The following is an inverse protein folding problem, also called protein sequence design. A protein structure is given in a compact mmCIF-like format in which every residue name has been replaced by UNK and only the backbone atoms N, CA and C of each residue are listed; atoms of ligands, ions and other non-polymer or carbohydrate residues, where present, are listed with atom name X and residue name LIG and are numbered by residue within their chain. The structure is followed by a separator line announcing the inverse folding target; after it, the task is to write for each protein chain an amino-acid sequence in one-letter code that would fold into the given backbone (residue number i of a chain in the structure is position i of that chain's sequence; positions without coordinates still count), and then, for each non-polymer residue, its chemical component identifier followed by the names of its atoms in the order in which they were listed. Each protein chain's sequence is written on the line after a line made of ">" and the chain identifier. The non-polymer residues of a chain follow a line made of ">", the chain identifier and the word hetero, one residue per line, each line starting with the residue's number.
data_IF_847657329691
#
_entry.id   IF_847657329691
#
_cell.length_a   1.000
_cell.length_b   1.000
_cell.length_c   1.000
_cell.angle_alpha   90.00
_cell.angle_beta   90.00
_cell.angle_gamma   90.00
#
_symmetry.space_group_name_H-M   'P 1'
#
loop_
_entity.id
_entity.type
_entity.pdbx_description
1 polymer ?
#
# COMPACT_ATOMS: atom_id res chain seq x y z
N UNK A 1 -0.57 14.18 2.27
CA UNK A 1 -0.87 13.06 2.86
C UNK A 1 -0.46 13.05 4.44
N UNK A 2 -1.42 12.66 5.15
CA UNK A 2 -1.55 12.23 6.79
C UNK A 2 -0.86 11.49 7.23
N UNK A 3 0.40 11.10 8.05
CA UNK A 3 0.90 10.51 8.76
C UNK A 3 0.29 9.71 8.98
N UNK A 4 -0.98 9.78 9.72
CA UNK A 4 -1.46 8.80 10.86
C UNK A 4 -2.23 7.41 9.77
N UNK A 5 -2.55 7.64 8.39
CA UNK A 5 -2.76 6.71 7.84
C UNK A 5 -1.82 5.84 7.13
N UNK A 6 -0.69 6.48 6.79
CA UNK A 6 0.78 6.31 6.60
C UNK A 6 1.35 5.08 7.94
N UNK A 7 1.09 5.30 9.13
CA UNK A 7 1.63 4.53 10.00
C UNK A 7 0.48 3.84 10.91
N UNK A 8 -0.96 4.07 10.68
CA UNK A 8 -1.89 2.86 11.04
C UNK A 8 -1.48 1.32 11.51
N UNK A 9 -1.61 1.02 12.77
CA UNK A 9 -1.43 -0.73 12.61
C UNK A 9 -1.70 -1.65 11.24
N UNK A 10 -0.72 -2.40 10.67
CA UNK A 10 -0.80 -3.07 10.16
C UNK A 10 -1.38 -2.76 8.64
N UNK A 11 -1.37 -1.37 8.38
CA UNK A 11 -1.74 -0.63 7.34
C UNK A 11 -0.43 -1.01 5.96
N UNK A 12 0.48 -0.54 6.50
CA UNK A 12 1.65 -1.22 5.04
C UNK A 12 2.81 -1.52 6.28
N UNK A 13 2.71 -2.71 5.46
CA UNK A 13 3.84 -4.11 6.68
C UNK A 13 5.24 -3.42 6.91
N UNK A 14 5.82 -2.82 5.82
CA UNK A 14 6.99 -2.08 6.28
C UNK A 14 6.96 -0.97 7.10
N UNK A 15 6.00 -1.39 7.92
CA UNK A 15 6.39 -0.43 8.95
C UNK A 15 6.17 -1.18 10.54
N UNK A 16 5.90 -2.36 10.26
CA UNK A 16 6.30 -3.94 11.46
C UNK A 16 7.61 -4.28 11.72
N UNK A 17 7.79 -4.21 13.18
CA UNK A 17 8.96 -4.02 13.24
C UNK A 17 9.88 -5.22 13.07
N UNK A 18 8.89 -6.51 12.51
CA UNK A 18 9.43 -7.99 11.76
C UNK A 18 9.84 -7.89 10.24
N UNK A 19 9.41 -7.21 9.93
CA UNK A 19 9.05 -6.50 8.27
C UNK A 19 10.89 -5.98 7.76
N UNK A 20 11.54 -7.11 6.88
CA UNK A 20 12.64 -6.56 6.54
C UNK A 20 12.76 -5.17 5.91
N UNK A 21 11.97 -4.55 5.51
CA UNK A 21 12.04 -3.14 4.86
C UNK A 21 11.97 -2.03 6.49
N UNK A 22 11.53 -2.34 7.47
CA UNK A 22 11.46 -1.76 8.68
C UNK A 22 12.79 -1.27 9.36
N UNK A 23 14.26 -1.65 8.78
CA UNK A 23 15.61 -0.92 9.43
C UNK A 23 15.72 0.25 7.87
N UNK A 24 15.15 0.05 6.89
CA UNK A 24 15.33 1.47 6.17
C UNK A 24 14.56 2.30 6.35
N UNK A 25 13.12 1.97 6.99
CA UNK A 25 12.31 3.11 7.28
C UNK A 25 12.77 3.89 8.74
N UNK A 26 13.37 3.44 9.42
CA UNK A 26 13.79 3.84 10.71
C UNK A 26 15.52 4.44 10.36
N UNK A 27 16.09 4.23 8.85
CA UNK A 27 17.33 4.98 8.51
C UNK A 27 18.46 3.86 9.59
N UNK A 28 18.33 2.95 9.54
CA UNK A 28 19.67 2.04 9.93
C UNK A 28 20.01 1.47 9.49
N UNK A 29 19.07 1.13 7.56
CA UNK A 29 19.85 0.70 6.59
C UNK A 29 19.40 1.93 5.32
N UNK A 30 20.40 2.09 4.67
CA UNK A 30 19.83 2.31 3.21
C UNK A 30 19.34 1.92 2.16
N UNK A 31 17.81 2.85 1.87
CA UNK A 31 16.91 2.34 0.35
C UNK A 31 17.73 2.45 -0.57
N UNK A 32 18.04 1.57 -1.55
CA UNK A 32 18.04 1.96 -2.89
C UNK A 32 17.68 2.68 -3.44
N UNK A 33 18.38 3.77 -4.30
CA UNK A 33 18.66 5.04 -4.89
C UNK A 33 17.51 4.95 -6.39
N UNK A 34 17.56 3.75 -6.65
CA UNK A 34 16.50 3.64 -8.08
C UNK A 34 15.22 3.56 -7.65
N UNK A 35 14.94 2.64 -6.53
CA UNK A 35 13.58 2.41 -5.81
C UNK A 35 12.60 3.58 -5.28
N UNK A 36 14.18 4.16 -4.53
CA UNK A 36 13.00 5.27 -3.62
C UNK A 36 13.01 6.45 -4.51
N UNK A 37 13.70 6.38 -6.00
CA UNK A 37 13.03 7.59 -6.88
C UNK A 37 12.08 7.53 -7.73
N UNK A 38 12.07 6.14 -8.20
CA UNK A 38 10.78 5.72 -8.74
C UNK A 38 9.40 5.51 -7.76
N UNK A 39 9.43 5.62 -6.58
CA UNK A 39 8.55 5.34 -5.63
C UNK A 39 7.89 7.00 -5.63
N UNK A 40 9.25 7.77 -5.18
CA UNK A 40 8.74 9.31 -5.42
C UNK A 40 8.02 10.01 -6.89
N UNK A 41 8.28 9.71 -7.76
CA UNK A 41 7.88 9.76 -9.00
C UNK A 41 6.48 9.05 -8.80
N UNK A 42 6.15 8.44 -8.77
CA UNK A 42 4.36 7.86 -8.87
C UNK A 42 4.07 8.09 -7.69
N UNK A 43 4.34 8.78 -6.16
CA UNK A 43 3.65 9.64 -5.50
C UNK A 43 3.91 10.98 -5.93
N UNK A 44 4.50 11.98 -6.41
CA UNK A 44 4.30 12.95 -7.02
C UNK A 44 3.57 13.34 -8.18
N UNK A 45 3.24 12.03 -9.26
CA UNK A 45 2.39 12.18 -10.15
C UNK A 45 0.89 11.87 -9.72
N UNK A 46 0.72 11.05 -8.73
CA UNK A 46 -0.69 10.86 -7.63
C UNK A 46 -1.13 12.06 -7.33
N UNK A 47 0.04 12.97 -6.34
CA UNK A 47 -0.57 14.05 -5.85
C UNK A 47 -1.25 14.54 -6.53
N UNK A 48 -0.44 14.89 -7.78
CA UNK A 48 -0.69 16.55 -8.84
C UNK A 48 -1.53 15.88 -9.48
N UNK A 49 -2.43 14.97 -9.17
CA UNK A 49 -3.47 14.19 -10.32
C UNK A 49 -2.77 14.01 -11.50
N UNK A 50 -1.79 13.89 -12.12
CA UNK A 50 -1.42 13.63 -13.48
C UNK A 50 -1.62 12.28 -13.88
N UNK A 51 -1.95 11.21 -13.07
CA UNK A 51 -2.42 9.88 -13.04
C UNK A 51 -3.99 9.55 -12.77
N UNK A 52 -4.56 9.25 -13.35
CA UNK A 52 -6.57 8.90 -13.08
C UNK A 52 -5.76 7.53 -12.30
N UNK A 53 -6.85 7.26 -11.42
CA UNK A 53 -7.05 6.50 -10.16
C UNK A 53 -6.91 4.96 -10.58
N UNK A 54 -6.32 4.02 -10.80
CA UNK A 54 -6.41 2.73 -11.46
C UNK A 54 -7.03 1.63 -10.48
N UNK A 55 -7.32 1.75 -9.87
CA UNK A 55 -8.02 1.11 -8.48
C UNK A 55 -9.15 1.65 -8.90
N UNK A 56 -10.27 2.27 -9.09
CA UNK A 56 -11.79 2.22 -9.12
C UNK A 56 -11.88 2.79 -8.19
N UNK A 57 -11.35 3.60 -7.48
CA UNK A 57 -11.57 3.86 -5.95
C UNK A 57 -11.85 3.49 -4.30
N UNK A 58 -10.89 2.40 -4.74
CA UNK A 58 -10.25 1.56 -3.56
C UNK A 58 -9.76 2.13 -2.34
N UNK A 59 -10.60 1.55 -1.27
CA UNK A 59 -9.74 2.15 -0.14
C UNK A 59 -9.04 1.21 0.48
N UNK A 60 -9.08 -0.15 0.37
CA UNK A 60 -8.40 -1.65 1.11
C UNK A 60 -7.69 -2.11 -0.04
N UNK A 61 -6.73 -2.75 0.38
CA UNK A 61 -6.50 -3.80 -0.38
C UNK A 61 -5.55 -5.04 0.67
N UNK A 62 -6.01 -6.18 -0.22
CA UNK A 62 -4.55 -7.03 0.83
C UNK A 62 -3.54 -8.15 -0.41
N UNK A 63 -2.46 -8.65 0.03
CA UNK A 63 -1.21 -8.95 -0.71
C UNK A 63 -2.00 -10.51 -0.72
N UNK A 64 -2.35 -10.96 -2.27
CA UNK A 64 -2.65 -12.20 -2.68
C UNK A 64 -2.29 -13.26 -1.99
N UNK A 65 -0.64 -13.09 -1.54
CA UNK A 65 0.10 -13.93 -0.34
C UNK A 65 -0.42 -14.48 0.38
N UNK A 66 -0.92 -13.71 0.92
CA UNK A 66 -1.48 -13.71 2.26
C UNK A 66 -2.44 -14.88 2.52
N UNK A 67 -1.93 -16.01 3.20
CA UNK A 67 -3.18 -17.66 3.89
C UNK A 67 -4.38 -17.29 4.06
N UNK A 68 -4.98 -16.33 4.48
CA UNK A 68 -5.90 -16.12 4.69
C UNK A 68 -6.38 -14.56 4.52
N UNK A 69 -7.36 -14.60 3.28
CA UNK A 69 -7.90 -13.19 3.12
C UNK A 69 -8.72 -12.79 3.87
N UNK A 70 -8.66 -11.08 4.59
CA UNK A 70 -9.26 -10.13 5.54
C UNK A 70 -10.68 -10.90 5.80
N UNK A 71 -11.46 -10.78 7.25
CA UNK A 71 -12.85 -11.12 6.94
C UNK A 71 -13.56 -9.94 6.45
N UNK A 72 -13.33 -8.55 6.23
CA UNK A 72 -14.14 -7.37 5.84
C UNK A 72 -14.11 -7.91 4.46
N UNK A 73 -12.95 -8.31 3.39
CA UNK A 73 -12.85 -8.48 2.33
C UNK A 73 -14.13 -9.53 1.43
N UNK A 74 -14.95 -10.30 2.19
CA UNK A 74 -15.83 -11.10 1.58
C UNK A 74 -17.46 -10.19 1.67
N UNK A 75 -16.97 -9.04 2.55
CA UNK A 75 -18.23 -8.19 2.40
C UNK A 75 -18.34 -6.43 1.46
N UNK A 76 -16.95 -6.89 0.63
CA UNK A 76 -16.55 -5.50 0.22
C UNK A 76 -16.46 -5.82 -1.22
N UNK A 77 -16.72 -5.03 -2.33
CA UNK A 77 -16.44 -5.04 -3.64
C UNK A 77 -15.15 -4.80 -4.22
N UNK A 78 -14.72 -5.95 -4.90
CA UNK A 78 -13.34 -5.93 -5.55
C UNK A 78 -13.43 -4.84 -6.49
N UNK A 79 -12.90 -4.43 -6.89
CA UNK A 79 -11.82 -3.34 -8.15
C UNK A 79 -10.95 -3.36 -8.78
N UNK A 80 -10.18 -3.70 -8.44
CA UNK A 80 -8.56 -4.17 -9.62
C UNK A 80 -7.94 -5.64 -8.61
N UNK A 81 -7.37 -6.31 -9.44
CA UNK A 81 -6.16 -7.30 -9.17
C UNK A 81 -5.12 -6.55 -9.81
N UNK A 82 -4.07 -6.48 -9.56
CA UNK A 82 -2.70 -5.54 -10.22
C UNK A 82 -1.46 -6.29 -8.95
N UNK A 83 -0.83 -6.65 -9.83
CA UNK A 83 0.48 -7.73 -9.31
C UNK A 83 0.08 -8.53 -8.18
N UNK A 84 0.74 -8.60 -6.94
CA UNK A 84 0.72 -9.40 -5.82
C UNK A 84 -0.57 -9.10 -5.22
N UNK A 85 -1.38 -7.51 -5.05
CA UNK A 85 -2.64 -7.29 -4.64
C UNK A 85 -3.79 -7.33 -5.05
N UNK A 86 -5.20 -7.57 -4.46
CA UNK A 86 -6.43 -7.35 -4.86
C UNK A 86 -7.06 -5.84 -3.62
N UNK A 87 -7.41 -5.34 -4.65
CA UNK A 87 -8.22 -3.71 -3.88
C UNK A 87 -9.82 -3.76 -3.79
N UNK A 88 -10.62 -3.04 -3.04
CA UNK A 88 -11.32 -3.00 -2.97
C UNK A 88 -12.24 -1.58 -2.56
N UNK A 89 -13.71 -1.55 -2.63
CA UNK A 89 -14.20 -0.17 -2.12
C UNK A 89 -15.38 -1.12 -1.75
N UNK A 90 -16.01 0.09 -0.55
CA UNK A 90 -17.27 -0.51 0.46
C UNK A 90 -17.30 -1.19 1.40
N UNK A 91 -15.94 -1.58 1.96
CA UNK A 91 -15.47 -2.02 3.12
C UNK A 91 -16.50 -1.72 4.25
N UNK A 92 -16.94 -3.11 4.97
CA UNK A 92 -17.85 -2.40 6.18
C UNK A 92 -17.10 -1.99 7.15
#
# INVERSE_FOLDING_TARGET
>A
MDAGVCQAPYQFSCWNKSDTNYPSLIGAKAIPFRELAQARIVADQVIDGRVPDPTGGATHYYAIAMKKAPGWAAKAKETLRLGGHVFFKDVP
#
